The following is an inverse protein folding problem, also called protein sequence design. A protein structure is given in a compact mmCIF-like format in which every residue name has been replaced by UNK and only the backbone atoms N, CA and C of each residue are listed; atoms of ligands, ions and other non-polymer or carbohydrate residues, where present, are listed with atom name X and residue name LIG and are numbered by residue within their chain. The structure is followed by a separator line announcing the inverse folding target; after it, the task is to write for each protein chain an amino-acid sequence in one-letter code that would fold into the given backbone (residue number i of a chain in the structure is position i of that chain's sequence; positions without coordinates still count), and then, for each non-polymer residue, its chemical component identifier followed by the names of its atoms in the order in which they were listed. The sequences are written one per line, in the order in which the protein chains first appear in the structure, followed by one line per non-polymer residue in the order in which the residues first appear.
data_IF_390441528979
#
_entry.id   IF_390441528979
#
_cell.length_a   1.000
_cell.length_b   1.000
_cell.length_c   1.000
_cell.angle_alpha   90.00
_cell.angle_beta   90.00
_cell.angle_gamma   90.00
#
_symmetry.space_group_name_H-M   'P 1'
#
loop_
_entity.id
_entity.type
_entity.pdbx_description
1 polymer ?
#
# COMPACT_ATOMS: atom_id res chain seq x y z
N UNK A 1 -21.97 -0.44 25.21
CA UNK A 1 -22.97 0.99 24.67
C UNK A 1 -23.99 -0.03 23.78
N UNK A 2 -25.02 0.63 23.99
CA UNK A 2 -26.66 0.06 23.55
C UNK A 2 -26.07 0.59 21.52
N UNK A 3 -26.88 -0.46 20.77
CA UNK A 3 -26.66 -0.55 19.30
C UNK A 3 -27.40 0.91 18.66
N UNK A 4 -28.58 1.51 19.50
CA UNK A 4 -28.82 2.62 18.87
C UNK A 4 -28.15 3.74 19.34
N UNK A 5 -27.10 3.71 20.31
CA UNK A 5 -26.44 4.93 20.78
C UNK A 5 -25.06 4.84 19.93
N UNK A 6 -24.85 4.15 19.55
CA UNK A 6 -23.66 4.09 18.18
C UNK A 6 -24.02 4.51 16.91
N UNK A 7 -25.36 4.10 16.63
CA UNK A 7 -25.80 4.47 15.53
C UNK A 7 -25.98 6.25 15.60
N UNK A 8 -26.53 6.95 16.36
CA UNK A 8 -26.71 8.11 16.94
C UNK A 8 -24.99 8.78 16.81
N UNK A 9 -23.80 8.41 17.43
CA UNK A 9 -23.21 8.74 17.95
C UNK A 9 -22.26 8.30 16.01
N UNK A 10 -22.49 7.71 15.18
CA UNK A 10 -22.12 7.31 13.77
C UNK A 10 -22.60 8.49 12.84
N UNK A 11 -24.17 9.01 12.89
CA UNK A 11 -24.70 9.61 12.53
C UNK A 11 -23.92 11.11 12.69
N UNK A 12 -23.51 11.34 14.48
CA UNK A 12 -23.21 12.57 15.00
C UNK A 12 -21.51 12.86 14.56
N UNK A 13 -21.35 11.45 14.43
CA UNK A 13 -19.72 11.75 13.17
C UNK A 13 -19.31 12.79 12.14
N UNK A 14 -20.78 12.25 11.11
CA UNK A 14 -20.70 12.67 10.03
C UNK A 14 -21.08 14.35 10.02
N UNK A 15 -21.99 14.96 10.81
CA UNK A 15 -22.06 16.07 11.12
C UNK A 15 -20.97 17.10 11.57
N UNK A 16 -20.15 15.98 12.68
CA UNK A 16 -18.87 16.75 13.01
C UNK A 16 -18.20 16.74 12.24
N UNK A 17 -17.72 15.99 11.06
CA UNK A 17 -16.77 16.04 10.27
C UNK A 17 -17.10 17.11 9.26
N UNK A 18 -18.50 17.20 8.92
CA UNK A 18 -19.05 18.72 7.93
C UNK A 18 -18.94 19.93 8.96
N UNK A 19 -18.78 20.01 10.06
CA UNK A 19 -18.65 20.84 11.22
C UNK A 19 -17.58 21.36 10.60
N UNK A 20 -16.77 20.26 10.61
CA UNK A 20 -15.15 20.77 10.83
C UNK A 20 -14.45 21.59 9.45
N UNK A 21 -15.54 20.63 7.97
CA UNK A 21 -15.18 21.41 6.15
C UNK A 21 -16.12 23.07 6.41
N UNK A 22 -16.98 22.86 7.09
CA UNK A 22 -17.68 24.43 7.31
C UNK A 22 -16.69 25.15 7.90
N UNK A 23 -16.30 25.37 9.53
CA UNK A 23 -15.17 25.95 9.87
C UNK A 23 -14.07 26.07 9.46
N UNK A 24 -13.74 25.22 9.04
CA UNK A 24 -11.81 25.38 8.02
C UNK A 24 -12.61 26.75 6.55
N UNK A 25 -13.77 26.30 5.95
CA UNK A 25 -13.96 27.15 4.61
C UNK A 25 -14.64 29.00 5.20
N UNK A 26 -14.95 28.73 6.71
CA UNK A 26 -15.39 30.15 6.99
C UNK A 26 -13.85 30.85 7.17
N UNK A 27 -12.97 30.12 8.29
CA UNK A 27 -11.90 30.83 8.68
C UNK A 27 -11.20 31.11 7.32
N UNK A 28 -11.22 30.43 6.21
CA UNK A 28 -10.26 31.04 4.94
C UNK A 28 -10.92 31.92 4.56
N UNK A 29 -12.36 32.04 4.62
CA UNK A 29 -12.62 33.47 4.12
C UNK A 29 -12.48 34.49 4.93
N UNK A 30 -12.22 34.59 6.10
CA UNK A 30 -11.95 35.60 6.78
C UNK A 30 -10.41 35.93 7.32
N UNK A 31 -9.55 34.79 7.38
CA UNK A 31 -8.18 34.84 7.49
C UNK A 31 -7.70 35.15 6.26
N UNK A 32 -8.06 34.48 5.07
CA UNK A 32 -7.40 34.64 3.89
C UNK A 32 -6.33 33.30 3.66
N UNK A 33 -6.87 32.25 4.12
CA UNK A 33 -5.97 31.38 4.18
C UNK A 33 -5.46 30.43 2.69
N UNK A 34 -4.67 29.94 2.26
CA UNK A 34 -4.26 29.58 0.60
C UNK A 34 -5.18 28.20 1.12
N UNK A 35 -5.47 27.77 0.00
CA UNK A 35 -5.89 26.27 -0.62
C UNK A 35 -5.19 25.56 0.24
N UNK A 36 -3.25 25.20 0.61
CA UNK A 36 -2.94 24.48 0.64
C UNK A 36 -2.95 23.99 2.55
N UNK A 37 -2.88 25.19 2.84
CA UNK A 37 -3.34 25.33 4.54
C UNK A 37 -4.41 24.88 4.81
N UNK A 38 -5.74 25.09 3.77
CA UNK A 38 -7.19 24.86 4.57
C UNK A 38 -7.17 23.10 4.28
N UNK A 39 -6.55 22.45 2.77
CA UNK A 39 -6.67 21.42 2.76
C UNK A 39 -5.68 20.70 3.79
N UNK A 40 -4.74 21.16 4.33
CA UNK A 40 -4.03 20.15 5.90
C UNK A 40 -4.90 20.38 7.23
N UNK A 41 -5.52 21.68 7.42
CA UNK A 41 -6.14 21.88 8.17
C UNK A 41 -7.69 20.57 8.01
N UNK A 42 -8.18 20.45 7.08
CA UNK A 42 -8.96 19.78 6.77
C UNK A 42 -8.24 17.91 6.84
N UNK A 43 -7.63 17.78 6.27
CA UNK A 43 -6.70 16.63 6.33
C UNK A 43 -6.33 15.82 8.14
N UNK A 44 -5.82 17.23 8.84
CA UNK A 44 -5.29 16.85 10.62
C UNK A 44 -6.69 17.01 10.85
N UNK A 45 -7.89 17.59 10.63
CA UNK A 45 -8.69 17.40 11.70
C UNK A 45 -9.68 16.04 11.29
N UNK A 46 -9.83 15.70 10.14
CA UNK A 46 -10.53 14.26 9.94
C UNK A 46 -9.38 13.19 10.63
N UNK A 47 -8.08 13.54 10.42
CA UNK A 47 -7.15 12.07 11.04
C UNK A 47 -7.17 12.26 12.47
N UNK A 48 -7.37 13.43 13.17
CA UNK A 48 -6.98 13.33 14.12
C UNK A 48 -9.21 12.51 14.92
N UNK A 49 -9.63 13.61 14.04
CA UNK A 49 -10.87 12.62 14.43
C UNK A 49 -11.09 11.25 14.10
N UNK A 50 -10.46 10.48 13.27
CA UNK A 50 -10.35 9.35 12.82
C UNK A 50 -9.34 8.89 13.83
N UNK A 51 -8.08 8.85 14.15
CA UNK A 51 -7.64 8.61 15.83
C UNK A 51 -8.26 8.28 17.16
N UNK A 52 -9.25 8.69 17.22
CA UNK A 52 -10.53 8.69 18.61
C UNK A 52 -11.85 7.06 18.14
N UNK A 53 -11.52 6.74 16.26
CA UNK A 53 -12.48 5.67 16.04
C UNK A 53 -12.40 4.58 17.29
N UNK A 54 -10.79 3.94 17.82
CA UNK A 54 -10.87 2.76 18.18
C UNK A 54 -11.63 2.71 20.18
N UNK A 55 -11.65 4.10 20.86
CA UNK A 55 -11.92 4.60 21.66
C UNK A 55 -13.46 4.94 21.81
N UNK A 56 -13.95 5.29 20.73
CA UNK A 56 -15.30 6.08 20.27
C UNK A 56 -16.42 5.32 20.40
N UNK A 57 -16.19 3.29 19.77
CA UNK A 57 -16.75 2.93 19.38
C UNK A 57 -16.51 1.07 19.73
N UNK A 58 -17.45 1.11 21.10
CA UNK A 58 -17.25 -0.14 21.63
C UNK A 58 -17.12 -1.68 20.50
N UNK A 59 -17.96 -1.66 19.67
CA UNK A 59 -18.21 -2.59 18.71
C UNK A 59 -17.61 -1.94 17.48
N UNK A 60 -17.15 -2.79 16.23
CA UNK A 60 -16.37 -2.66 15.40
C UNK A 60 -17.32 -2.00 13.97
N UNK A 61 -18.40 -2.30 14.11
CA UNK A 61 -19.44 -2.45 12.75
C UNK A 61 -20.05 -0.98 12.76
N UNK A 62 -20.19 -0.07 13.24
CA UNK A 62 -20.19 1.61 13.10
C UNK A 62 -19.29 1.95 12.57
N UNK A 63 -17.84 1.82 12.90
CA UNK A 63 -16.86 2.01 12.56
C UNK A 63 -16.71 1.76 10.92
N UNK A 64 -16.88 0.84 10.37
CA UNK A 64 -17.05 0.02 9.19
C UNK A 64 -18.22 0.75 8.12
N UNK A 65 -19.13 0.63 8.90
CA UNK A 65 -20.99 1.31 8.69
C UNK A 65 -20.45 2.84 8.30
N UNK A 66 -19.86 3.69 9.38
CA UNK A 66 -19.25 5.31 8.87
C UNK A 66 -18.19 5.51 7.34
N UNK A 67 -17.44 4.23 7.25
CA UNK A 67 -16.53 4.48 6.42
C UNK A 67 -17.12 4.12 5.07
N UNK A 68 -18.19 3.41 5.40
CA UNK A 68 -18.87 2.52 3.86
C UNK A 68 -19.85 4.17 3.64
N UNK A 69 -20.36 4.40 4.16
CA UNK A 69 -21.38 5.80 3.66
C UNK A 69 -20.61 7.00 3.68
N UNK A 70 -19.16 7.24 3.99
CA UNK A 70 -18.22 8.00 3.70
C UNK A 70 -17.89 7.81 2.13
N UNK A 71 -17.08 6.93 1.56
CA UNK A 71 -17.15 6.31 0.87
C UNK A 71 -18.31 6.49 -0.69
N UNK A 72 -19.14 5.80 -0.06
CA UNK A 72 -20.74 5.81 -1.03
C UNK A 72 -21.11 7.50 -1.36
N UNK A 73 -20.95 8.78 0.03
CA UNK A 73 -21.29 9.84 0.01
C UNK A 73 -20.32 10.45 -1.18
N UNK A 74 -18.98 10.13 -1.05
CA UNK A 74 -17.66 10.89 -1.90
C UNK A 74 -18.22 10.20 -2.73
N UNK A 75 -18.57 9.15 -3.82
CA UNK A 75 -18.95 8.79 -5.10
C UNK A 75 -19.66 9.47 -5.40
N UNK A 76 -20.79 9.85 -4.66
CA UNK A 76 -21.87 9.99 -5.11
C UNK A 76 -21.68 11.95 -5.68
N UNK A 77 -21.16 12.45 -4.63
CA UNK A 77 -20.62 13.88 -4.38
C UNK A 77 -19.71 14.17 -6.29
N UNK A 78 -19.07 13.00 -6.14
CA UNK A 78 -18.17 13.10 -7.43
C UNK A 78 -19.06 13.27 -8.92
N UNK A 79 -20.23 12.38 -8.93
CA UNK A 79 -21.54 12.52 -9.99
C UNK A 79 -21.39 13.87 -10.65
N UNK A 80 -21.53 13.73 -11.94
CA UNK A 80 -21.92 15.43 -12.66
C UNK A 80 -22.22 15.75 -12.35
N UNK A 81 -23.73 15.48 -11.46
CA UNK A 81 -25.02 15.93 -11.29
C UNK A 81 -24.98 17.09 -9.85
N UNK A 82 -24.01 16.36 -9.48
CA UNK A 82 -23.46 17.51 -8.02
C UNK A 82 -22.34 18.32 -8.13
N UNK A 83 -21.84 18.49 -9.28
CA UNK A 83 -20.64 19.44 -9.65
C UNK A 83 -20.93 20.90 -9.30
N UNK A 84 -22.37 21.59 -8.56
CA UNK A 84 -22.84 22.55 -8.60
C UNK A 84 -23.00 22.74 -7.13
N UNK A 85 -22.08 23.21 -5.99
CA UNK A 85 -22.26 22.96 -4.57
C UNK A 85 -21.27 22.54 -3.73
N UNK A 86 -21.85 21.90 -2.95
CA UNK A 86 -20.70 21.01 -2.01
C UNK A 86 -19.65 20.00 -3.18
N UNK A 87 -20.44 19.58 -3.47
CA UNK A 87 -19.34 18.92 -4.93
C UNK A 87 -18.41 20.07 -5.59
N UNK A 88 -18.24 21.29 -5.37
CA UNK A 88 -17.88 22.34 -5.77
C UNK A 88 -16.00 22.28 -5.38
N UNK A 89 -16.17 22.21 -3.66
CA UNK A 89 -15.25 21.87 -2.87
C UNK A 89 -14.63 20.77 -2.94
N UNK A 90 -15.45 19.51 -3.87
CA UNK A 90 -14.63 18.46 -4.11
C UNK A 90 -14.49 18.03 -5.61
N UNK A 91 -14.56 19.26 -6.12
CA UNK A 91 -14.52 18.95 -7.87
C UNK A 91 -13.46 20.51 -8.26
N UNK A 92 -13.40 21.38 -7.98
CA UNK A 92 -12.71 22.99 -8.02
C UNK A 92 -10.87 22.82 -7.43
N UNK A 93 -10.57 21.54 -7.22
CA UNK A 93 -9.16 21.45 -7.09
C UNK A 93 -8.96 20.12 -7.73
N UNK A 94 -10.20 19.20 -6.87
CA UNK A 94 -10.19 17.64 -6.97
C UNK A 94 -10.71 16.93 -8.58
N UNK A 95 -10.36 17.68 -9.63
CA UNK A 95 -10.24 16.92 -11.22
C UNK A 95 -9.37 15.91 -11.14
N UNK A 96 -8.05 15.95 -9.96
CA UNK A 96 -6.90 15.79 -10.40
C UNK A 96 -5.93 14.64 -9.24
N UNK A 97 -6.56 14.99 -7.91
CA UNK A 97 -6.17 13.81 -6.77
C UNK A 97 -7.38 13.31 -6.14
N UNK A 98 -7.20 11.82 -5.93
CA UNK A 98 -8.00 10.67 -5.31
C UNK A 98 -7.63 10.88 -3.66
N UNK A 99 -6.67 12.05 -3.68
CA UNK A 99 -6.10 11.73 -1.76
C UNK A 99 -7.46 11.36 -0.67
N UNK A 100 -8.33 12.47 -0.98
CA UNK A 100 -9.33 12.31 0.45
C UNK A 100 -10.20 11.44 0.34
N UNK A 101 -10.40 10.43 -0.48
CA UNK A 101 -10.97 9.28 -1.27
C UNK A 101 -10.16 7.82 -0.62
N UNK A 102 -9.07 8.27 -0.33
CA UNK A 102 -7.80 7.32 -0.58
C UNK A 102 -7.33 7.23 0.71
N UNK A 103 -7.38 8.34 1.66
CA UNK A 103 -7.74 8.59 3.25
C UNK A 103 -8.68 7.80 3.97
N UNK A 104 -9.79 7.89 3.53
CA UNK A 104 -11.18 7.40 3.72
C UNK A 104 -10.88 6.03 3.73
N UNK A 105 -10.60 5.50 2.45
CA UNK A 105 -10.23 3.75 2.18
C UNK A 105 -9.02 3.48 3.52
N UNK A 106 -7.82 4.37 3.52
CA UNK A 106 -6.45 3.72 4.25
C UNK A 106 -7.44 3.33 5.95
N UNK A 107 -8.45 4.34 6.23
CA UNK A 107 -8.70 5.00 7.59
C UNK A 107 -9.33 3.02 7.45
N UNK A 108 -10.12 2.80 7.11
CA UNK A 108 -11.32 1.91 7.57
C UNK A 108 -10.26 0.07 6.71
N UNK A 109 -9.29 0.53 5.98
CA UNK A 109 -8.01 -0.70 5.90
C UNK A 109 -7.32 -0.58 7.29
N UNK A 110 -7.26 0.34 7.86
CA UNK A 110 -6.10 0.25 8.59
C UNK A 110 -6.81 -0.28 9.99
N UNK A 111 -8.12 0.26 10.15
CA UNK A 111 -8.94 -0.26 11.19
C UNK A 111 -9.25 -1.77 11.13
N UNK A 112 -9.67 -1.92 9.84
CA UNK A 112 -9.89 -3.71 9.74
C UNK A 112 -8.51 -4.43 9.63
N UNK A 113 -7.61 -4.22 9.57
CA UNK A 113 -6.50 -4.83 9.41
C UNK A 113 -5.06 -4.86 11.10
N UNK A 114 -5.99 -4.25 11.53
CA UNK A 114 -5.04 -3.40 12.96
C UNK A 114 -5.79 -4.33 13.96
N UNK A 115 -6.66 -5.15 13.66
CA UNK A 115 -7.02 -6.12 14.71
C UNK A 115 -7.35 -5.40 16.29
N UNK A 116 -7.36 -5.87 17.12
CA UNK A 116 -7.55 -5.74 18.65
C UNK A 116 -5.87 -4.96 18.67
N UNK A 117 -5.01 -4.94 17.91
CA UNK A 117 -3.93 -3.88 18.73
C UNK A 117 -3.87 -2.65 17.81
N UNK A 118 -4.18 -1.75 18.98
CA UNK A 118 -4.25 -0.59 19.09
C UNK A 118 -3.14 0.25 18.41
N UNK A 119 -2.10 0.07 18.87
CA UNK A 119 -0.47 0.54 18.50
C UNK A 119 -0.81 0.48 16.83
N UNK A 120 -0.75 -0.71 15.75
CA UNK A 120 -1.42 -1.04 14.95
C UNK A 120 -1.95 -0.07 14.06
N UNK A 121 -3.18 0.80 14.15
CA UNK A 121 -3.56 1.29 13.99
C UNK A 121 -3.45 2.85 14.45
N UNK A 122 -3.18 3.64 15.38
CA UNK A 122 -2.79 4.59 15.76
C UNK A 122 -1.71 5.52 15.29
N UNK A 123 -0.19 4.55 15.23
CA UNK A 123 0.91 4.83 14.99
C UNK A 123 0.77 5.48 13.10
N UNK A 124 0.22 4.00 12.56
CA UNK A 124 0.20 4.81 11.20
C UNK A 124 -0.89 5.86 10.80
N UNK A 125 -2.11 6.10 11.03
CA UNK A 125 -3.07 7.02 11.18
C UNK A 125 -2.40 8.66 11.73
N UNK A 126 -1.48 8.69 12.75
CA UNK A 126 -1.04 9.54 13.55
C UNK A 126 0.32 10.20 12.82
N UNK A 127 0.94 9.60 12.12
CA UNK A 127 2.44 9.83 10.73
C UNK A 127 1.51 10.16 9.98
N UNK A 128 0.42 9.67 9.39
CA UNK A 128 -0.09 10.37 8.24
C UNK A 128 -1.02 11.85 8.58
N UNK A 129 -1.46 11.66 9.86
CA UNK A 129 -2.38 12.93 9.92
C UNK A 129 -1.10 14.32 10.31
N UNK A 130 -0.09 14.00 11.15
CA UNK A 130 0.86 15.43 11.50
C UNK A 130 2.12 14.90 10.94
N UNK A 131 2.47 13.83 10.44
CA UNK A 131 3.74 13.96 9.75
C UNK A 131 3.92 14.68 8.46
N UNK A 132 2.64 14.18 7.65
CA UNK A 132 2.63 14.54 6.36
C UNK A 132 2.33 15.71 6.04
N UNK A 133 1.35 16.41 7.44
CA UNK A 133 0.82 17.93 7.27
C UNK A 133 2.34 18.52 7.73
N UNK A 134 2.87 18.44 8.53
CA UNK A 134 4.25 18.98 9.11
C UNK A 134 5.24 19.24 7.87
N UNK A 135 5.34 17.68 7.36
CA UNK A 135 6.26 18.28 6.28
C UNK A 135 5.88 18.83 4.92
N UNK A 136 4.36 19.19 4.28
CA UNK A 136 4.24 19.88 3.62
C UNK A 136 3.97 20.91 4.13
N UNK A 137 4.14 21.83 4.96
CA UNK A 137 3.89 23.13 5.46
C UNK A 137 5.46 23.59 5.52
N UNK A 138 6.43 22.73 6.35
CA UNK A 138 7.62 22.72 6.54
C UNK A 138 8.05 22.76 5.17
N UNK A 139 7.79 22.10 4.10
CA UNK A 139 8.41 21.83 2.54
C UNK A 139 8.41 23.34 1.91
N UNK A 140 6.72 23.72 2.21
CA UNK A 140 6.23 25.16 1.43
C UNK A 140 6.44 26.45 2.19
N UNK A 141 6.78 26.58 3.36
CA UNK A 141 7.33 27.46 4.03
C UNK A 141 9.28 27.56 3.84
N UNK A 142 9.71 26.99 3.90
CA UNK A 142 11.14 26.35 4.32
C UNK A 142 11.96 25.95 3.67
N UNK A 143 11.51 25.60 2.15
CA UNK A 143 12.24 24.65 1.30
C UNK A 143 13.02 25.45 0.51
N UNK A 144 14.59 24.63 0.34
CA UNK A 144 15.30 25.19 -0.24
C UNK A 144 15.92 24.30 -1.49
N UNK A 145 15.78 22.85 -1.07
CA UNK A 145 16.59 21.70 -1.67
C UNK A 145 15.23 20.91 -2.08
N UNK A 146 14.89 21.15 -3.41
CA UNK A 146 13.99 20.65 -4.36
C UNK A 146 14.27 18.92 -4.89
N UNK A 147 13.42 18.42 -5.24
CA UNK A 147 14.05 17.07 -6.19
C UNK A 147 12.42 16.63 -6.92
N UNK A 148 12.36 16.94 -8.00
CA UNK A 148 11.47 16.26 -8.91
C UNK A 148 10.73 14.67 -8.23
N UNK A 149 9.79 14.92 -7.95
CA UNK A 149 8.45 13.81 -8.31
C UNK A 149 7.76 13.80 -9.33
N UNK A 150 6.97 12.37 -9.95
CA UNK A 150 6.29 12.41 -10.96
C UNK A 150 5.14 13.18 -11.25
N UNK A 151 4.48 14.30 -10.10
CA UNK A 151 3.40 15.04 -10.10
C UNK A 151 4.13 16.20 -8.97
N UNK A 152 5.15 17.08 -9.75
CA UNK A 152 5.31 18.16 -8.79
C UNK A 152 7.02 18.28 -8.27
N UNK A 153 7.07 18.81 -6.99
CA UNK A 153 8.40 18.96 -6.31
C UNK A 153 8.58 18.69 -4.70
N UNK A 154 9.18 18.01 -3.95
CA UNK A 154 9.49 18.02 -3.00
C UNK A 154 10.92 18.36 -2.56
N UNK A 155 10.57 19.30 -1.20
CA UNK A 155 11.69 19.25 -0.66
C UNK A 155 12.39 18.44 0.26
N UNK A 156 14.01 18.58 0.60
CA UNK A 156 14.69 17.54 1.47
C UNK A 156 13.91 18.08 2.42
N UNK A 157 14.05 19.20 2.96
CA UNK A 157 13.30 19.69 4.57
C UNK A 157 12.07 19.35 4.91
N UNK A 158 11.34 19.26 3.62
CA UNK A 158 10.10 18.73 4.30
C UNK A 158 10.11 17.54 4.43
N UNK A 159 10.71 16.31 3.84
CA UNK A 159 11.08 15.14 4.29
C UNK A 159 12.52 15.03 5.62
N UNK A 160 12.56 15.74 5.87
CA UNK A 160 13.24 16.26 7.09
C UNK A 160 12.63 16.08 8.08
N UNK A 161 11.47 17.16 8.24
CA UNK A 161 10.42 17.00 9.06
C UNK A 161 9.60 16.06 9.52
N UNK A 162 9.02 15.92 8.14
CA UNK A 162 8.61 14.28 8.16
C UNK A 162 9.49 13.41 8.93
N UNK A 163 10.50 12.64 8.95
CA UNK A 163 11.29 12.00 9.33
C UNK A 163 11.23 12.72 11.28
N UNK A 164 11.31 13.44 11.23
CA UNK A 164 11.13 13.74 13.09
C UNK A 164 9.88 13.62 13.63
N UNK A 165 9.52 14.33 12.84
CA UNK A 165 8.04 13.84 13.28
C UNK A 165 7.25 12.52 13.35
N UNK A 166 7.38 11.73 12.58
CA UNK A 166 7.34 10.31 13.07
C UNK A 166 8.11 9.62 13.69
N UNK A 167 9.60 10.39 14.12
CA UNK A 167 9.78 9.11 14.82
C UNK A 167 9.91 9.95 16.42
N UNK A 168 9.03 11.27 16.67
CA UNK A 168 8.54 11.88 17.83
C UNK A 168 7.15 11.02 17.95
N UNK A 169 6.55 10.62 16.88
CA UNK A 169 4.53 9.73 16.92
C UNK A 169 5.30 8.66 17.33
N UNK A 170 6.39 7.54 16.32
CA UNK A 170 6.94 6.30 16.97
C UNK A 170 7.20 6.47 18.46
N UNK A 171 8.04 6.81 19.02
CA UNK A 171 8.01 6.72 20.46
C UNK A 171 7.35 7.33 21.28
N UNK A 172 6.10 8.10 21.08
CA UNK A 172 5.12 8.35 21.64
C UNK A 172 4.21 6.92 22.03
N UNK A 173 3.96 6.97 20.89
CA UNK A 173 2.67 5.78 20.82
C UNK A 173 3.47 4.16 21.30
N UNK A 174 4.83 4.11 21.03
CA UNK A 174 5.33 2.85 21.82
C UNK A 174 5.56 3.15 23.17
N UNK A 175 5.78 4.24 23.86
CA UNK A 175 6.08 4.53 25.15
C UNK A 175 4.43 3.90 25.98
N UNK A 176 3.77 4.45 25.28
CA UNK A 176 1.94 4.80 25.81
C UNK A 176 1.49 3.07 25.44
N UNK A 177 1.70 2.68 24.57
CA UNK A 177 0.88 1.81 23.91
C UNK A 177 1.80 0.12 23.68
N UNK A 178 2.90 0.15 24.15
CA UNK A 178 4.00 -1.20 24.26
C UNK A 178 4.51 -0.97 25.59
N UNK A 179 5.04 -2.55 26.01
CA UNK A 179 5.84 -3.19 26.27
C UNK A 179 7.09 -3.06 25.62
N UNK A 180 7.72 -3.50 24.82
CA UNK A 180 8.82 -3.61 24.05
C UNK A 180 9.99 -2.99 25.00
N UNK A 181 11.17 -3.87 25.14
CA UNK A 181 12.64 -3.56 25.36
C UNK A 181 12.77 -2.17 24.92
N UNK A 182 13.36 -1.26 25.52
CA UNK A 182 14.09 0.20 25.08
C UNK A 182 14.54 0.48 23.86
N UNK A 183 15.38 -0.39 23.93
CA UNK A 183 16.53 -0.84 22.52
C UNK A 183 16.02 -0.95 21.15
N UNK A 184 14.97 -2.39 21.03
CA UNK A 184 13.77 -2.96 20.52
C UNK A 184 12.83 -2.01 19.47
N UNK A 185 12.14 -1.05 20.94
CA UNK A 185 11.48 -0.02 20.60
C UNK A 185 12.26 1.34 19.53
N UNK A 186 13.43 1.74 19.68
CA UNK A 186 14.18 2.63 19.28
C UNK A 186 14.64 2.31 18.31
N UNK A 187 14.94 1.29 17.98
CA UNK A 187 15.49 0.86 16.12
C UNK A 187 14.16 0.25 15.25
N UNK A 188 13.14 0.35 15.80
CA UNK A 188 11.71 -0.32 15.91
C UNK A 188 11.49 1.69 14.95
N UNK A 189 11.34 2.32 15.80
CA UNK A 189 10.97 3.94 15.47
C UNK A 189 11.82 4.49 14.73
N UNK A 190 12.98 4.52 14.84
CA UNK A 190 14.51 4.72 13.67
C UNK A 190 13.95 3.83 12.29
N UNK A 191 13.19 2.68 12.28
CA UNK A 191 12.75 2.07 10.97
C UNK A 191 11.64 2.63 10.22
N UNK A 192 10.42 3.13 11.37
CA UNK A 192 9.21 3.63 11.04
C UNK A 192 9.30 5.07 10.29
N UNK A 193 9.92 5.68 10.84
CA UNK A 193 10.48 6.97 10.61
C UNK A 193 11.76 6.82 9.30
N UNK A 194 12.19 6.03 8.64
CA UNK A 194 12.97 6.57 7.61
C UNK A 194 12.02 5.77 6.46
N UNK A 195 11.66 4.22 6.91
CA UNK A 195 10.25 3.80 5.60
C UNK A 195 8.98 4.84 5.62
N UNK A 196 8.55 5.57 6.75
CA UNK A 196 7.53 6.49 6.29
C UNK A 196 8.30 7.54 5.31
N UNK A 197 9.05 7.68 5.45
CA UNK A 197 10.04 9.24 4.73
C UNK A 197 10.14 8.87 3.37
N UNK A 198 10.28 7.34 3.17
CA UNK A 198 10.20 6.83 1.71
C UNK A 198 8.83 7.39 1.38
N UNK A 199 8.55 6.30 1.49
CA UNK A 199 7.08 6.34 0.96
C UNK A 199 6.31 7.41 0.84
N UNK A 200 6.34 8.61 1.95
CA UNK A 200 6.28 9.76 1.55
C UNK A 200 6.59 10.64 0.32
N UNK A 201 8.22 10.49 0.48
CA UNK A 201 8.93 11.10 -0.48
C UNK A 201 8.87 10.48 -2.02
N UNK A 202 8.47 9.02 -2.71
CA UNK A 202 8.12 9.01 -3.20
C UNK A 202 6.89 8.60 -3.77
N UNK A 203 5.91 9.27 -2.88
CA UNK A 203 4.12 8.86 -3.40
C UNK A 203 3.88 9.75 -4.13
N UNK A 204 2.91 9.83 -4.91
CA UNK A 204 2.07 10.76 -5.89
C UNK A 204 0.67 11.02 -5.87
N UNK A 205 0.20 12.04 -6.56
CA UNK A 205 -1.14 12.10 -6.94
C UNK A 205 -2.19 12.10 -5.28
N UNK A 206 -1.81 11.92 -4.03
CA UNK A 206 -2.35 11.56 -2.82
C UNK A 206 -2.42 10.02 -2.70
N UNK A 207 -1.78 9.31 -3.24
CA UNK A 207 -1.58 7.66 -3.03
C UNK A 207 -0.67 7.53 -1.85
N UNK A 208 0.05 8.71 -1.06
CA UNK A 208 0.94 8.72 -0.21
C UNK A 208 -0.27 8.38 1.19
N UNK A 209 -1.65 9.22 1.22
CA UNK A 209 -2.83 9.22 1.95
C UNK A 209 -3.58 7.46 2.20
N UNK A 210 -3.11 6.74 1.37
CA UNK A 210 -3.25 5.11 1.26
C UNK A 210 -2.11 4.01 1.75
N UNK A 211 -0.68 4.20 0.81
CA UNK A 211 0.38 3.46 0.97
C UNK A 211 1.33 3.64 1.96
N UNK A 212 1.23 5.24 2.63
CA UNK A 212 1.80 5.79 3.56
C UNK A 212 1.31 4.64 5.47
N UNK A 213 0.36 5.23 5.79
CA UNK A 213 -0.47 4.10 6.51
C UNK A 213 -0.68 2.39 6.48
N UNK A 214 -0.66 2.41 4.71
CA UNK A 214 -0.69 0.55 5.45
C UNK A 214 0.73 0.08 4.77
N UNK A 215 1.29 0.87 4.71
CA UNK A 215 2.97 0.57 4.90
C UNK A 215 3.40 0.31 6.15
N UNK A 216 2.92 1.16 6.75
CA UNK A 216 3.48 1.50 8.28
C UNK A 216 2.39 0.23 9.15
N UNK A 217 1.31 0.13 9.10
CA UNK A 217 0.73 -1.09 9.25
C UNK A 217 1.20 -2.50 9.02
N UNK A 218 1.57 -2.75 8.27
CA UNK A 218 1.97 -4.02 8.14
C UNK A 218 3.21 -3.81 8.47
N UNK A 219 4.39 -3.14 8.56
CA UNK A 219 5.31 -3.03 9.09
C UNK A 219 5.63 -3.22 10.27
N UNK A 220 4.59 -3.06 11.05
CA UNK A 220 4.48 -2.92 12.61
C UNK A 220 4.23 -4.48 12.63
N UNK A 221 3.03 -4.86 11.82
CA UNK A 221 2.42 -6.39 12.29
C UNK A 221 3.74 -7.36 11.89
N UNK A 222 4.36 -7.05 10.60
CA UNK A 222 5.55 -7.88 10.96
C UNK A 222 6.66 -8.16 11.77
N UNK A 223 7.06 -7.03 12.16
CA UNK A 223 8.02 -6.67 12.64
C UNK A 223 8.37 -6.35 14.09
N UNK A 224 6.87 -6.00 14.72
CA UNK A 224 6.65 -6.01 15.97
C UNK A 224 7.41 -6.92 17.53
N UNK A 225 7.35 -8.17 16.63
CA UNK A 225 7.74 -9.36 17.36
C UNK A 225 8.91 -9.52 17.13
N UNK A 226 9.88 -8.91 16.12
CA UNK A 226 11.12 -9.45 16.10
C UNK A 226 12.00 -9.35 16.89
N UNK A 227 12.98 -10.17 17.31
CA UNK A 227 14.26 -10.11 17.77
C UNK A 227 15.42 -8.89 17.62
N UNK A 228 16.11 -8.44 18.00
CA UNK A 228 17.23 -7.14 18.23
C UNK A 228 17.52 -7.36 16.85
N UNK A 229 18.28 -8.89 16.87
CA UNK A 229 18.77 -9.25 15.96
C UNK A 229 18.82 -8.85 14.50
N UNK A 230 17.23 -9.78 14.30
CA UNK A 230 16.37 -9.44 13.34
C UNK A 230 16.17 -7.96 12.80
N UNK A 231 15.97 -7.57 13.69
CA UNK A 231 15.39 -5.67 13.55
C UNK A 231 16.95 -5.00 13.17
N UNK A 232 17.82 -5.27 13.89
CA UNK A 232 19.41 -4.60 13.38
C UNK A 232 19.99 -5.41 11.60
N UNK A 233 19.40 -6.46 11.58
CA UNK A 233 19.78 -7.38 10.06
C UNK A 233 18.91 -6.23 8.84
N UNK A 234 17.62 -6.22 9.91
CA UNK A 234 17.09 -5.66 8.74
C UNK A 234 16.84 -4.21 8.47
N UNK A 235 17.30 -3.34 9.52
CA UNK A 235 17.86 -2.23 9.18
C UNK A 235 19.24 -2.05 8.09
N UNK A 236 20.59 -2.66 8.51
CA UNK A 236 21.41 -3.21 7.97
C UNK A 236 21.15 -3.24 6.02
N UNK A 237 20.24 -4.25 6.13
CA UNK A 237 20.20 -4.53 4.59
C UNK A 237 19.04 -4.06 4.03
N UNK A 238 18.50 -2.86 4.61
CA UNK A 238 17.41 -1.85 4.33
C UNK A 238 18.80 -0.51 3.96
N UNK A 239 19.63 0.14 4.33
CA UNK A 239 20.78 1.01 3.79
C UNK A 239 21.39 0.57 3.38
N UNK A 240 21.53 -1.13 3.06
CA UNK A 240 22.83 -1.19 2.27
C UNK A 240 22.23 -1.52 0.78
N UNK A 241 20.87 -1.69 0.71
CA UNK A 241 20.10 -1.12 -0.32
C UNK A 241 19.32 -0.10 -1.24
N UNK A 242 19.67 0.78 -0.21
CA UNK A 242 19.66 2.29 -0.82
C UNK A 242 21.18 2.49 -1.62
N UNK A 243 21.95 2.63 -0.51
CA UNK A 243 23.20 2.66 -0.95
C UNK A 243 23.67 1.43 -2.28
N UNK A 244 22.97 0.38 -2.55
CA UNK A 244 23.39 -0.43 -3.40
C UNK A 244 22.73 -0.02 -5.01
N UNK A 245 21.42 1.01 -4.63
CA UNK A 245 20.61 1.10 -6.08
C UNK A 245 21.19 2.88 -6.31
N UNK A 246 21.81 3.82 -5.50
CA UNK A 246 22.51 4.85 -5.32
C UNK A 246 24.09 4.89 -6.63
N UNK A 247 24.30 3.52 -6.07
CA UNK A 247 25.71 2.93 -7.19
C UNK A 247 24.88 2.63 -8.28
N UNK A 248 23.90 1.52 -8.05
CA UNK A 248 24.30 0.45 -9.60
C UNK A 248 23.36 1.03 -10.37
N UNK A 249 22.14 1.61 -9.86
CA UNK A 249 20.73 2.95 -10.68
C UNK A 249 21.26 3.39 -11.67
N UNK A 250 22.78 4.16 -11.71
CA UNK A 250 23.30 4.96 -12.85
C UNK A 250 23.55 3.56 -14.38
N UNK A 251 24.36 2.68 -13.58
CA UNK A 251 25.00 1.62 -14.45
C UNK A 251 23.52 0.61 -15.19
N UNK A 252 22.34 0.82 -14.78
CA UNK A 252 21.16 0.06 -15.17
C UNK A 252 20.35 1.28 -16.08
N UNK A 253 21.19 2.24 -16.36
CA UNK A 253 20.01 3.26 -17.15
C UNK A 253 19.02 3.33 -16.62
N UNK A 254 18.74 3.28 -14.95
CA UNK A 254 17.79 3.98 -14.40
C UNK A 254 17.95 5.56 -14.16
N UNK A 255 17.12 6.38 -14.19
CA UNK A 255 17.09 7.64 -13.46
C UNK A 255 17.19 7.60 -12.53
N UNK A 256 17.19 8.99 -11.83
CA UNK A 256 17.57 9.21 -10.29
C UNK A 256 16.04 8.86 -9.43
N UNK A 257 15.09 9.52 -10.67
CA UNK A 257 13.93 9.15 -10.02
C UNK A 257 13.38 7.80 -9.81
N UNK A 258 13.39 6.96 -10.60
CA UNK A 258 13.51 5.64 -10.93
C UNK A 258 14.03 4.43 -9.87
N UNK A 259 15.19 5.02 -9.63
CA UNK A 259 16.07 4.58 -8.83
C UNK A 259 15.47 4.63 -7.27
N UNK A 260 14.98 6.01 -6.91
CA UNK A 260 14.38 6.01 -5.46
C UNK A 260 12.97 5.06 -5.64
N UNK A 261 12.12 4.89 -6.65
CA UNK A 261 11.40 4.34 -6.83
C UNK A 261 11.18 2.79 -6.51
N UNK A 262 12.37 2.41 -7.36
CA UNK A 262 12.66 0.60 -7.25
C UNK A 262 13.29 0.59 -5.64
N UNK A 263 13.90 1.65 -4.97
CA UNK A 263 14.22 1.35 -3.51
C UNK A 263 12.93 1.17 -2.39
N UNK A 264 12.34 2.13 -2.73
CA UNK A 264 10.91 1.96 -1.97
C UNK A 264 10.09 0.33 -2.43
N UNK A 265 10.30 0.42 -3.51
CA UNK A 265 9.80 -0.95 -3.86
C UNK A 265 10.20 -2.42 -3.49
N UNK A 266 11.45 -2.27 -3.52
CA UNK A 266 11.99 -3.55 -2.68
C UNK A 266 12.44 -3.76 -1.22
N UNK A 267 11.97 -1.85 -0.43
CA UNK A 267 11.83 -2.71 1.05
C UNK A 267 10.15 -2.23 1.19
N UNK A 268 9.10 -1.82 0.36
CA UNK A 268 7.83 -2.14 0.86
C UNK A 268 8.25 -4.05 0.49
N UNK A 269 8.34 -4.75 -0.23
CA UNK A 269 9.18 -5.94 0.06
C UNK A 269 9.55 -6.90 0.88
N UNK A 270 10.86 -6.33 1.19
CA UNK A 270 11.32 -6.63 1.94
C UNK A 270 10.77 -6.53 3.81
N UNK A 271 9.89 -5.36 3.82
CA UNK A 271 9.57 -4.98 5.24
C UNK A 271 8.03 -6.08 5.39
N UNK A 272 7.27 -7.02 4.17
CA UNK A 272 5.59 -7.52 4.47
C UNK A 272 6.59 -8.89 4.45
N UNK A 273 7.25 -9.46 3.40
CA UNK A 273 7.52 -10.83 3.02
C UNK A 273 8.55 -11.18 3.58
N UNK A 274 9.04 -12.56 3.80
CA UNK A 274 9.89 -13.49 4.59
C UNK A 274 10.51 -13.36 3.17
N UNK A 275 12.13 -13.16 3.67
CA UNK A 275 13.15 -13.14 2.47
C UNK A 275 13.05 -14.35 1.56
N UNK A 276 13.01 -14.95 1.69
CA UNK A 276 12.46 -16.11 0.49
C UNK A 276 11.39 -15.98 -0.36
N UNK A 277 10.19 -15.12 0.33
CA UNK A 277 9.08 -14.97 -0.29
C UNK A 277 8.85 -13.26 -1.13
N UNK A 278 10.43 -12.50 -0.67
CA UNK A 278 10.88 -11.48 -1.60
C UNK A 278 11.21 -11.91 -2.74
N UNK A 279 11.54 -12.97 -2.71
CA UNK A 279 12.53 -13.34 -4.51
C UNK A 279 11.54 -13.38 -5.86
N UNK A 280 10.44 -13.74 -5.64
CA UNK A 280 9.48 -13.67 -7.04
C UNK A 280 8.87 -12.43 -7.51
N UNK A 281 8.64 -11.12 -6.47
CA UNK A 281 8.25 -9.68 -6.31
C UNK A 281 10.02 -8.96 -6.55
N UNK A 282 10.97 -9.65 -6.13
CA UNK A 282 11.91 -8.90 -7.01
C UNK A 282 12.53 -9.21 -8.85
N UNK A 283 11.98 -10.59 -8.81
CA UNK A 283 12.08 -10.93 -10.33
C UNK A 283 11.05 -10.03 -11.27
N UNK A 284 10.11 -9.71 -10.39
CA UNK A 284 9.27 -9.02 -11.02
C UNK A 284 9.70 -7.53 -11.59
N UNK A 285 10.74 -6.63 -10.68
CA UNK A 285 10.96 -5.73 -10.38
C UNK A 285 12.43 -6.11 -11.57
N UNK A 286 13.44 -7.05 -11.21
CA UNK A 286 14.29 -7.11 -12.45
C UNK A 286 13.69 -7.13 -14.26
N UNK A 287 12.15 -8.16 -14.24
CA UNK A 287 11.68 -8.29 -15.68
C UNK A 287 11.37 -6.88 -16.17
N UNK A 288 10.69 -6.33 -15.20
CA UNK A 288 10.30 -4.28 -15.14
C UNK A 288 11.52 -3.65 -15.74
N UNK A 289 13.11 -4.15 -15.39
CA UNK A 289 13.90 -2.95 -15.80
C UNK A 289 13.90 -3.18 -17.35
N UNK A 290 14.08 -5.05 -17.38
CA UNK A 290 14.78 -5.54 -18.90
C UNK A 290 13.68 -5.02 -19.72
N UNK A 291 11.82 -4.87 -19.18
CA UNK A 291 11.29 -5.04 -20.08
C UNK A 291 11.45 -3.38 -20.79
N UNK A 292 11.16 -2.44 -19.57
CA UNK A 292 11.98 -0.89 -20.01
C UNK A 292 12.93 -0.74 -21.19
N UNK A 293 13.90 -1.44 -20.60
CA UNK A 293 15.25 -1.23 -21.79
C UNK A 293 14.89 -1.84 -23.18
N UNK A 294 14.36 -3.11 -23.16
CA UNK A 294 14.05 -3.86 -24.59
C UNK A 294 12.67 -3.45 -25.16
N UNK A 295 11.60 -2.76 -24.42
CA UNK A 295 10.43 -2.28 -25.25
C UNK A 295 9.56 -1.64 -24.56
N UNK A 296 10.10 -0.09 -24.89
CA UNK A 296 9.56 1.36 -24.15
C UNK A 296 8.09 1.32 -23.73
N UNK A 297 7.71 1.74 -23.15
CA UNK A 297 6.23 2.14 -22.89
C UNK A 297 5.46 3.40 -23.18
N UNK A 298 4.45 3.55 -23.68
CA UNK A 298 4.13 5.13 -23.94
C UNK A 298 3.28 5.67 -22.02
N UNK A 299 3.47 4.82 -20.82
CA UNK A 299 2.89 5.11 -19.65
C UNK A 299 3.33 6.27 -19.39
N UNK A 300 2.75 7.29 -19.12
CA UNK A 300 3.21 8.18 -18.83
C UNK A 300 4.42 8.00 -17.48
N UNK A 301 3.68 7.05 -16.61
CA UNK A 301 4.36 6.69 -14.95
C UNK A 301 4.38 5.24 -14.85
N UNK A 302 5.51 4.76 -16.16
CA UNK A 302 5.37 3.04 -15.93
C UNK A 302 6.45 2.78 -14.50
N UNK A 303 7.47 3.48 -14.39
CA UNK A 303 8.07 3.29 -12.82
C UNK A 303 6.68 3.35 -11.50
N UNK A 304 6.03 4.28 -11.43
CA UNK A 304 5.04 4.49 -9.99
C UNK A 304 4.06 2.89 -10.09
N UNK A 305 3.50 2.72 -11.49
CA UNK A 305 2.97 1.62 -12.27
C UNK A 305 3.13 0.47 -10.99
N UNK A 306 4.94 -0.18 -11.15
CA UNK A 306 4.90 -1.20 -10.81
C UNK A 306 4.67 -1.29 -9.28
N UNK A 307 5.28 0.46 -8.37
CA UNK A 307 5.11 0.26 -7.32
C UNK A 307 3.67 0.02 -6.55
N UNK A 308 2.55 0.75 -7.19
CA UNK A 308 1.15 0.88 -7.06
C UNK A 308 1.02 -0.39 -7.20
N UNK A 309 1.38 -1.61 -8.24
CA UNK A 309 0.86 -3.09 -8.30
C UNK A 309 1.71 -3.60 -7.09
N UNK A 310 3.08 -3.41 -6.80
CA UNK A 310 2.99 -4.50 -6.08
C UNK A 310 2.83 -4.19 -4.71
N UNK A 311 2.36 -2.95 -4.31
CA UNK A 311 2.00 -2.72 -3.24
C UNK A 311 0.41 -3.34 -3.42
N UNK A 312 -0.47 -2.99 -4.28
CA UNK A 312 -1.88 -3.81 -4.57
C UNK A 312 -1.84 -5.03 -3.84
N UNK A 313 -1.39 -5.68 -5.12
CA UNK A 313 -1.52 -7.45 -4.54
C UNK A 313 -0.20 -7.42 -3.92
N UNK A 314 0.44 -6.85 -2.99
CA UNK A 314 1.03 -7.72 -1.67
C UNK A 314 -0.20 -7.41 -0.66
N UNK A 315 -0.51 -6.22 -0.14
CA UNK A 315 -1.86 -5.48 0.67
C UNK A 315 -3.09 -6.62 0.68
N UNK A 316 -3.11 -6.37 -0.98
CA UNK A 316 -4.34 -7.57 -1.38
C UNK A 316 -4.90 -8.69 -0.78
N UNK A 317 -3.04 -9.22 -1.38
CA UNK A 317 -3.42 -10.67 -0.52
C UNK A 317 -3.19 -10.66 0.90
N UNK A 318 -2.55 -10.03 1.81
CA UNK A 318 -2.11 -9.93 3.46
C UNK A 318 -3.60 -9.69 3.72
N UNK A 319 -4.44 -9.06 3.20
CA UNK A 319 -5.48 -7.96 3.68
C UNK A 319 -6.70 -9.20 3.29
N UNK A 320 -6.76 -10.39 2.45
CA UNK A 320 -7.60 -10.90 1.85
C UNK A 320 -7.00 -12.23 2.65
N UNK A 321 -5.79 -12.56 3.28
CA UNK A 321 -5.72 -13.87 3.94
C UNK A 321 -5.65 -13.52 5.49
N UNK A 322 -5.53 -12.54 6.12
CA UNK A 322 -5.99 -11.95 7.28
C UNK A 322 -7.47 -12.08 7.08
N UNK A 323 -8.63 -11.41 6.29
CA UNK A 323 -9.97 -11.25 6.73
C UNK A 323 -10.59 -12.36 6.26
N UNK A 324 -10.02 -14.00 5.76
CA UNK A 324 -10.66 -15.30 5.66
C UNK A 324 -10.21 -16.08 7.03
N UNK A 325 -8.94 -15.55 7.19
CA UNK A 325 -8.20 -16.25 8.19
C UNK A 325 -7.47 -17.70 7.67
N UNK A 326 -7.46 -17.05 6.45
CA UNK A 326 -6.39 -18.57 5.26
C UNK A 326 -5.18 -18.23 4.93
N UNK A 327 -4.11 -18.20 4.75
CA UNK A 327 -2.58 -17.89 4.77
C UNK A 327 -2.52 -17.77 3.11
N UNK A 328 -2.94 -16.14 2.73
CA UNK A 328 -2.74 -16.36 0.91
C UNK A 328 -1.11 -16.33 0.79
N UNK A 329 0.36 -16.58 1.15
CA UNK A 329 1.30 -16.48 0.85
C UNK A 329 1.63 -17.07 -0.57
N UNK A 330 1.05 -18.44 -1.08
CA UNK A 330 1.31 -19.26 -2.09
C UNK A 330 0.49 -18.48 -3.36
N UNK A 331 -0.36 -17.95 -3.11
CA UNK A 331 -1.06 -17.29 -4.08
C UNK A 331 -0.69 -15.74 -4.14
N UNK A 332 0.02 -15.35 -3.38
CA UNK A 332 1.04 -13.82 -3.45
C UNK A 332 1.78 -14.33 -4.59
N UNK A 333 2.44 -14.95 -4.11
CA UNK A 333 3.70 -15.79 -5.06
C UNK A 333 3.73 -16.27 -6.26
N UNK A 334 2.20 -17.26 -6.42
CA UNK A 334 2.21 -16.94 -8.82
C UNK A 334 1.44 -15.81 -8.72
N UNK A 335 0.87 -14.58 -8.34
CA UNK A 335 0.86 -13.46 -8.70
C UNK A 335 1.89 -12.87 -8.67
N UNK A 336 2.87 -13.01 -8.20
CA UNK A 336 4.19 -12.33 -8.70
C UNK A 336 4.94 -12.71 -9.59
N UNK A 337 5.13 -14.48 -9.49
CA UNK A 337 5.16 -15.58 -10.58
C UNK A 337 5.05 -15.14 -12.01
N UNK A 338 3.51 -14.50 -12.40
CA UNK A 338 2.68 -14.60 -13.37
C UNK A 338 3.30 -12.96 -13.95
N UNK A 339 3.30 -11.98 -13.10
CA UNK A 339 3.77 -10.76 -13.32
C UNK A 339 4.92 -10.60 -14.32
N UNK A 340 5.77 -11.16 -13.11
CA UNK A 340 7.36 -11.06 -13.86
C UNK A 340 7.13 -12.22 -14.99
N UNK A 341 6.46 -12.71 -15.55
CA UNK A 341 6.39 -13.59 -16.68
C UNK A 341 5.91 -12.96 -17.75
N UNK A 342 4.77 -11.91 -17.35
CA UNK A 342 4.20 -11.33 -18.44
C UNK A 342 5.27 -10.35 -19.01
N UNK A 343 5.79 -9.58 -17.90
CA UNK A 343 7.00 -8.48 -18.25
C UNK A 343 8.31 -8.90 -19.60
N UNK A 344 8.94 -10.16 -18.72
CA UNK A 344 9.83 -10.85 -19.10
C UNK A 344 9.43 -10.87 -20.71
N UNK A 345 8.14 -11.79 -20.92
CA UNK A 345 7.63 -11.77 -22.55
C UNK A 345 7.61 -10.40 -23.28
N UNK A 346 7.74 -9.49 -22.92
CA UNK A 346 7.32 -8.41 -23.63
C UNK A 346 8.32 -7.25 -23.59
N UNK A 347 9.58 -7.97 -22.50
CA UNK A 347 10.92 -7.69 -23.02
C UNK A 347 11.51 -8.37 -23.92
N UNK A 348 11.38 -9.48 -24.07
CA UNK A 348 12.32 -10.53 -25.60
C UNK A 348 11.41 -10.06 -26.59
N UNK A 349 9.66 -10.99 -26.49
CA UNK A 349 9.35 -11.20 -28.05
C UNK A 349 10.11 -11.93 -29.04
N UNK A 350 10.70 -12.87 -28.49
CA UNK A 350 11.19 -13.67 -29.36
C UNK A 350 11.08 -15.21 -29.44
N UNK A 351 11.53 -15.76 -29.22
CA UNK A 351 11.11 -17.38 -29.88
C UNK A 351 10.76 -17.93 -28.29
N UNK A 352 9.72 -18.76 -28.81
CA UNK A 352 9.05 -19.37 -27.80
C UNK A 352 9.59 -20.69 -27.12
N UNK A 353 10.74 -21.16 -27.34
CA UNK A 353 11.77 -21.63 -26.69
C UNK A 353 12.19 -21.43 -25.41
N UNK A 354 12.85 -19.59 -25.36
CA UNK A 354 13.35 -18.70 -24.32
C UNK A 354 11.95 -18.74 -23.26
N UNK A 355 10.76 -18.24 -24.03
CA UNK A 355 9.76 -18.08 -23.10
C UNK A 355 9.59 -19.58 -22.26
N UNK A 356 9.93 -20.69 -23.02
CA UNK A 356 9.76 -21.52 -22.02
C UNK A 356 10.73 -21.66 -20.96
N UNK A 357 12.23 -21.65 -21.29
CA UNK A 357 13.19 -21.31 -20.22
C UNK A 357 12.75 -20.72 -18.95
N UNK A 358 12.07 -19.50 -19.35
CA UNK A 358 11.92 -18.38 -18.45
C UNK A 358 10.71 -18.90 -17.35
N UNK A 359 9.54 -19.17 -18.33
CA UNK A 359 8.66 -20.32 -17.24
C UNK A 359 8.96 -21.35 -16.69
N UNK A 360 9.91 -22.04 -17.03
CA UNK A 360 10.61 -23.18 -16.41
C UNK A 360 11.21 -22.70 -15.08
N UNK A 361 11.87 -21.70 -15.41
CA UNK A 361 12.99 -20.73 -14.37
C UNK A 361 11.99 -20.62 -13.20
N UNK A 362 11.15 -19.48 -13.50
CA UNK A 362 10.60 -19.07 -12.65
C UNK A 362 9.25 -19.88 -11.65
N UNK A 363 8.93 -21.15 -12.24
CA UNK A 363 7.76 -22.39 -11.79
C UNK A 363 8.94 -22.79 -10.80
N UNK A 364 10.52 -22.89 -11.17
CA UNK A 364 11.35 -23.91 -10.10
C UNK A 364 11.93 -22.94 -8.97
N UNK A 365 11.97 -21.43 -8.73
CA UNK A 365 12.07 -20.76 -8.28
C UNK A 365 10.40 -20.53 -7.14
N UNK A 366 9.55 -20.31 -7.77
CA UNK A 366 8.16 -20.59 -6.63
C UNK A 366 8.14 -22.01 -5.76
N UNK A 367 8.57 -22.81 -6.88
CA UNK A 367 8.24 -24.53 -5.83
C UNK A 367 9.79 -24.49 -4.91
N UNK A 368 11.05 -23.38 -5.10
CA UNK A 368 12.09 -23.71 -3.97
C UNK A 368 11.54 -22.58 -2.89
N UNK A 369 10.53 -21.21 -3.17
CA UNK A 369 10.30 -20.22 -1.71
C UNK A 369 8.69 -21.34 -1.27
N UNK A 370 8.45 -22.06 -2.02
CA UNK A 370 7.28 -22.84 -1.49
C UNK A 370 8.11 -24.20 0.31
N UNK A 371 8.99 -24.39 -0.42
CA UNK A 371 9.68 -25.47 0.24
C UNK A 371 10.31 -25.15 2.10
N UNK A 372 10.73 -23.52 1.50
CA UNK A 372 11.10 -23.01 2.69
C UNK A 372 9.97 -22.57 3.48
N UNK A 373 8.24 -22.50 2.95
CA UNK A 373 7.22 -21.38 3.56
C UNK A 373 6.72 -22.71 4.82
N UNK A 374 6.54 -22.70 6.10
CA UNK A 374 5.65 -23.50 7.05
C UNK A 374 4.69 -24.34 6.24
N UNK A 375 4.56 -25.57 6.93
CA UNK A 375 2.99 -25.82 6.16
C UNK A 375 1.92 -25.23 6.44
N UNK A 376 1.76 -25.05 7.53
CA UNK A 376 0.42 -24.30 7.45
C UNK A 376 -0.11 -22.96 6.91
N UNK A 377 1.08 -22.60 6.03
CA UNK A 377 1.38 -21.24 5.19
C UNK A 377 1.01 -22.37 3.64
N UNK A 378 1.02 -23.65 3.45
CA UNK A 378 0.65 -24.18 2.09
C UNK A 378 -0.05 -25.12 2.11
N UNK A 379 -1.43 -24.24 2.89
CA UNK A 379 -2.42 -25.55 3.08
C UNK A 379 -3.21 -25.91 1.64
N UNK A 380 -3.01 -24.82 0.96
CA UNK A 380 -3.98 -25.38 -0.27
C UNK A 380 -2.75 -25.99 -1.73
N UNK A 381 -1.83 -26.03 -1.45
CA UNK A 381 -0.79 -26.57 -2.33
C UNK A 381 -1.01 -28.32 -2.12
N UNK A 382 -0.93 -28.88 -3.48
CA UNK A 382 -0.02 -28.43 -4.78
C UNK A 382 -1.34 -27.90 -5.87
N UNK A 383 -0.13 -26.68 -6.05
CA UNK A 383 -0.76 -25.72 -6.85
C UNK A 383 -0.28 -25.50 -7.87
N UNK A 384 0.32 -27.05 -8.58
CA UNK A 384 1.02 -26.92 -9.56
C UNK A 384 0.41 -26.60 -10.70
N UNK A 385 -1.25 -26.74 -11.11
CA UNK A 385 -1.66 -26.78 -12.46
C UNK A 385 -2.50 -25.28 -12.25
N UNK A 386 -2.38 -24.93 -11.22
CA UNK A 386 -3.01 -23.05 -11.21
C UNK A 386 -1.49 -22.28 -11.54
N UNK A 387 -0.33 -22.44 -11.15
CA UNK A 387 0.91 -21.93 -11.93
C UNK A 387 1.21 -22.34 -12.87
N UNK A 388 1.06 -23.59 -13.66
CA UNK A 388 1.26 -23.58 -15.05
C UNK A 388 -0.01 -22.81 -15.96
N UNK A 389 -0.87 -23.07 -15.78
CA UNK A 389 -1.84 -21.60 -16.05
C UNK A 389 -1.87 -20.69 -16.39
N UNK A 390 -1.59 -19.89 -14.74
CA UNK A 390 -1.28 -18.87 -14.84
C UNK A 390 0.17 -18.38 -15.75
N UNK A 391 1.26 -18.79 -15.88
CA UNK A 391 2.42 -19.06 -16.68
C UNK A 391 1.78 -18.80 -17.97
N UNK A 392 1.24 -19.35 -18.78
CA UNK A 392 0.72 -19.87 -19.91
C UNK A 392 0.19 -18.72 -20.53
N UNK A 393 -1.09 -18.19 -19.44
CA UNK A 393 -1.87 -17.04 -19.94
C UNK A 393 -1.36 -15.79 -19.56
N UNK A 394 -0.06 -15.31 -18.73
CA UNK A 394 0.58 -14.51 -18.94
C UNK A 394 1.89 -14.55 -19.75
N UNK A 395 2.34 -15.88 -20.40
CA UNK A 395 3.01 -15.72 -21.42
C UNK A 395 2.28 -15.37 -22.58
N UNK A 396 0.97 -15.96 -22.94
CA UNK A 396 0.66 -16.36 -24.25
C UNK A 396 -0.09 -14.83 -24.43
N UNK A 397 -0.62 -14.02 -23.57
CA UNK A 397 -1.90 -12.33 -23.90
C UNK A 397 -0.45 -11.52 -24.44
N UNK A 398 0.69 -11.59 -23.85
CA UNK A 398 1.81 -10.64 -24.54
C UNK A 398 2.35 -11.10 -25.43
N UNK A 399 2.70 -12.27 -25.81
CA UNK A 399 2.97 -13.18 -26.80
C UNK A 399 2.55 -12.91 -28.28
N UNK A 400 1.50 -12.86 -27.85
CA UNK A 400 0.12 -12.75 -28.98
C UNK A 400 -1.03 -11.68 -29.41
N UNK A 401 -1.16 -11.10 -28.38
CA UNK A 401 -1.64 -9.79 -28.36
C UNK A 401 -0.71 -8.77 -27.93
N UNK A 402 0.66 -8.11 -28.13
CA UNK A 402 1.44 -7.35 -27.61
C UNK A 402 0.40 -6.01 -27.55
N UNK A 403 -0.23 -5.61 -28.77
CA UNK A 403 -0.89 -4.40 -28.41
C UNK A 403 -2.03 -3.79 -27.55
N UNK A 404 -2.43 -5.05 -26.68
CA UNK A 404 -2.83 -4.98 -25.25
C UNK A 404 -2.02 -4.49 -24.29
N UNK A 405 -0.90 -4.16 -24.45
CA UNK A 405 0.37 -3.92 -23.63
C UNK A 405 1.11 -2.47 -24.03
N UNK A 406 0.59 -1.76 -25.27
CA UNK A 406 1.43 -0.93 -25.45
C UNK A 406 0.97 0.37 -24.35
N UNK A 407 0.03 0.44 -23.62
CA UNK A 407 -0.18 2.14 -22.49
C UNK A 407 -0.92 0.64 -21.14
N UNK A 408 -0.67 1.48 -20.20
CA UNK A 408 -0.81 0.99 -19.17
C UNK A 408 -0.77 -0.49 -18.44
N UNK A 409 0.52 -0.97 -19.23
CA UNK A 409 0.76 -2.86 -19.28
C UNK A 409 1.17 -3.80 -18.08
N UNK A 410 1.45 -2.67 -16.58
CA UNK A 410 1.96 -2.99 -15.58
C UNK A 410 0.39 -3.19 -14.92
N UNK A 411 -0.52 -2.27 -14.86
CA UNK A 411 -1.47 -2.64 -14.47
C UNK A 411 -2.35 -3.95 -15.67
N UNK A 412 -2.35 -4.05 -16.21
CA UNK A 412 -3.13 -4.75 -17.36
C UNK A 412 -2.66 -6.71 -16.56
N UNK A 413 -1.27 -6.27 -16.85
CA UNK A 413 -0.29 -7.63 -16.46
C UNK A 413 -0.45 -8.03 -15.38
N UNK A 414 -0.82 -6.97 -14.37
CA UNK A 414 -1.35 -7.21 -12.53
C UNK A 414 -2.82 -8.28 -13.14
N UNK A 415 -3.62 -7.52 -13.75
CA UNK A 415 -4.55 -7.65 -13.60
C UNK A 415 -4.86 -8.92 -13.70
N UNK A 416 -4.67 -9.84 -15.31
CA UNK A 416 -4.17 -11.06 -15.76
C UNK A 416 -3.71 -12.07 -15.00
N UNK A 417 -2.56 -11.45 -13.98
CA UNK A 417 -1.42 -12.60 -13.26
C UNK A 417 -2.28 -12.69 -11.61
N UNK A 418 -3.30 -11.66 -11.59
CA UNK A 418 -4.38 -12.10 -10.42
C UNK A 418 -5.67 -12.86 -10.39
N UNK A 419 -6.16 -12.79 -12.14
CA UNK A 419 -7.18 -13.49 -12.06
C UNK A 419 -7.59 -14.82 -11.72
N UNK A 420 -7.00 -15.64 -12.19
CA UNK A 420 -6.41 -17.41 -11.84
C UNK A 420 -5.64 -17.23 -10.41
N UNK A 421 -5.27 -17.00 -9.74
CA UNK A 421 -5.02 -17.31 -8.25
C UNK A 421 -5.80 -17.11 -7.32
N UNK A 422 -6.52 -15.94 -7.66
CA UNK A 422 -7.66 -14.83 -6.75
C UNK A 422 -9.43 -15.75 -7.08
N UNK A 423 -9.40 -16.28 -7.80
CA UNK A 423 -10.38 -16.96 -8.20
C UNK A 423 -10.60 -18.39 -7.55
N UNK A 424 -9.39 -18.68 -7.87
CA UNK A 424 -8.87 -20.33 -7.27
C UNK A 424 -9.04 -20.18 -5.67
N UNK A 425 -8.48 -18.97 -5.55
CA UNK A 425 -8.32 -18.82 -3.67
C UNK A 425 -9.79 -18.64 -3.30
N UNK A 426 -10.72 -17.79 -3.75
CA UNK A 426 -11.77 -17.16 -3.30
C UNK A 426 -12.77 -18.86 -3.18
N UNK A 427 -12.74 -19.37 -4.56
CA UNK A 427 -13.32 -20.92 -4.48
C UNK A 427 -12.95 -21.70 -3.44
N UNK A 428 -11.80 -22.13 -3.32
CA UNK A 428 -11.03 -22.90 -2.27
C UNK A 428 -11.87 -21.99 -0.66
N UNK A 429 -11.70 -21.21 -0.43
CA UNK A 429 -11.86 -20.81 1.14
C UNK A 429 -13.40 -20.84 0.75
N UNK A 430 -14.18 -20.33 -0.17
CA UNK A 430 -16.09 -20.54 -0.01
C UNK A 430 -16.47 -22.09 0.28
N UNK A 431 -15.61 -22.79 -0.62
CA UNK A 431 -16.22 -24.26 -0.61
C UNK A 431 -16.14 -24.77 1.42
N UNK A 432 -14.63 -24.09 1.82
CA UNK A 432 -14.38 -24.64 3.35
C UNK A 432 -15.28 -24.09 4.23
N UNK A 433 -15.75 -22.83 4.10
CA UNK A 433 -17.03 -22.23 4.88
C UNK A 433 -18.77 -23.17 4.54
N UNK A 434 -18.47 -23.56 3.23
CA UNK A 434 -19.62 -24.38 2.96
C UNK A 434 -19.78 -25.74 3.86
N UNK A 435 -18.70 -26.14 3.49
CA UNK A 435 -17.95 -27.83 4.75
C UNK A 435 -18.51 -27.50 6.04
N UNK A 436 -17.77 -26.32 6.96
CA UNK A 436 -18.38 -25.47 8.36
C UNK A 436 -19.04 -25.14 8.51
N UNK A 437 -21.05 -24.69 7.57
CA UNK A 437 -22.05 -24.49 8.05
C UNK A 437 -22.65 -26.08 7.99
N UNK A 438 -22.48 -26.93 6.66
CA UNK A 438 -22.82 -28.30 6.77
C UNK A 438 -22.82 -28.49 7.85
N UNK A 439 -21.61 -28.81 8.51
CA UNK A 439 -21.25 -29.25 10.34
C UNK A 439 -21.70 -28.83 11.67
N UNK A 440 -21.89 -27.81 11.22
CA UNK A 440 -22.21 -26.80 12.37
C UNK A 440 -24.00 -26.61 12.35
N UNK A 441 -24.42 -27.56 11.04
CA UNK A 441 -25.95 -27.85 11.28
C UNK A 441 -26.35 -29.19 11.25
N UNK A 442 -25.35 -30.25 11.55
CA UNK A 442 -25.03 -31.16 11.90
C UNK A 442 -25.45 -31.52 13.63
N UNK A 443 -25.15 -30.57 14.31
CA UNK A 443 -24.96 -30.37 15.98
C UNK A 443 -26.20 -29.68 16.03
#
# INVERSE_FOLDING_TARGET
MSVPLQIVLAFGSVLVLLGLVMIVRSLAKTVGLNAEVQRKLIHVGTGLYALLLPWLFPDRWPVYMLIAVTLIVMLILRLPRFSNGLGATLHGVERKSYGDFLLALSVGLCFLLAGEVTLFYVLPIAVLTLADAAAALAGTAYGTKHFVVEDGEKSVEGSVVFFVVTLLIAITCFLVMSDLPPINMLVLCLMVAAFGTLVEAQSWRGFDNLFLPLGLLIFLFVHSTSSLTELVLLAVTFFAAIVSFRKLGPKLGLTRHAARVYVVAIFLVMAVAAIHNAVLPMMVLAAHIWARTANPCDSKYSDLDIVASLGLFSFGWLALGNATGWNAVSFYGISAMGLAMGLSVLAWRGNLLIVAVIAGALFAIRSWVVNLNPEASNWAEPLMVLSALTLTVTAGLPQFAPQLFIKDRVLRLTLVALALPLAYYLWSVAGSWGERLAAGATS
#
